data_IF_812217155401
#
_entry.id   IF_812217155401
#
_cell.length_a   1.000
_cell.length_b   1.000
_cell.length_c   1.000
_cell.angle_alpha   90.00
_cell.angle_beta   90.00
_cell.angle_gamma   90.00
#
_symmetry.space_group_name_H-M   'P 1'
#
loop_
_entity.id
_entity.type
_entity.pdbx_description
1 polymer ?
#
# COMPACT_ATOMS: atom_id res chain seq x y z
N UNK A 1 16.92 4.03 0.52
CA UNK A 1 16.69 3.92 1.22
C UNK A 1 16.81 3.76 2.86
N UNK A 2 17.45 3.95 3.82
CA UNK A 2 17.41 3.13 4.83
C UNK A 2 16.77 3.16 6.05
N UNK A 3 16.28 2.04 6.54
CA UNK A 3 15.02 1.92 7.40
C UNK A 3 14.95 2.91 8.73
N UNK A 4 16.23 3.74 8.85
CA UNK A 4 16.13 4.53 9.99
C UNK A 4 16.10 5.97 9.44
N UNK A 5 16.36 5.99 8.16
CA UNK A 5 15.66 7.78 7.05
C UNK A 5 14.21 7.57 7.18
N UNK A 6 13.45 6.24 6.91
CA UNK A 6 12.09 5.86 6.39
C UNK A 6 11.16 6.09 7.99
N UNK A 7 11.67 5.60 9.07
CA UNK A 7 11.48 5.98 10.24
C UNK A 7 11.16 7.43 10.43
N UNK A 8 12.83 8.40 10.38
CA UNK A 8 12.53 9.40 10.49
C UNK A 8 11.71 10.67 10.38
N UNK A 9 11.38 10.22 8.89
CA UNK A 9 10.36 10.83 7.48
C UNK A 9 8.80 10.57 8.37
N UNK A 10 8.12 9.51 9.24
CA UNK A 10 7.65 9.01 9.48
C UNK A 10 7.22 9.67 11.37
N UNK A 11 7.98 10.13 11.39
CA UNK A 11 8.16 11.17 13.03
C UNK A 11 7.80 12.84 12.89
N UNK A 12 8.43 12.69 11.04
CA UNK A 12 8.80 14.84 10.30
C UNK A 12 7.92 15.02 9.60
N UNK A 13 6.67 14.92 9.65
CA UNK A 13 6.19 15.10 8.06
C UNK A 13 6.62 15.69 7.47
N UNK A 14 6.67 15.55 6.10
CA UNK A 14 6.56 16.32 5.01
C UNK A 14 5.44 16.19 4.17
N UNK A 15 5.36 16.87 2.82
CA UNK A 15 4.38 16.48 1.94
C UNK A 15 4.66 15.28 1.18
N UNK A 16 5.99 14.33 1.73
CA UNK A 16 6.37 13.02 0.80
C UNK A 16 5.29 11.98 2.18
N UNK A 17 4.84 12.66 2.82
CA UNK A 17 4.61 11.40 4.13
C UNK A 17 3.75 10.76 4.08
N UNK A 18 2.64 10.95 3.01
CA UNK A 18 1.92 9.95 2.90
C UNK A 18 2.29 8.44 1.95
N UNK A 19 2.99 8.80 1.20
CA UNK A 19 3.97 7.94 0.29
C UNK A 19 5.15 7.20 1.42
N UNK A 20 5.70 7.82 2.35
CA UNK A 20 6.69 7.42 2.97
C UNK A 20 5.94 6.44 3.66
N UNK A 21 4.66 7.01 4.26
CA UNK A 21 3.47 5.45 5.09
C UNK A 21 3.26 4.45 3.93
N UNK A 22 2.96 4.29 2.73
CA UNK A 22 2.78 3.60 1.53
C UNK A 22 3.98 2.71 1.65
N UNK A 23 5.78 3.27 1.99
CA UNK A 23 6.63 2.06 1.63
C UNK A 23 7.08 1.71 2.98
N UNK A 24 6.84 2.19 4.09
CA UNK A 24 6.94 1.88 5.14
C UNK A 24 6.29 0.52 5.37
N UNK A 25 4.72 0.13 4.97
CA UNK A 25 4.09 -0.61 4.73
C UNK A 25 4.74 -2.02 4.09
N UNK A 26 4.98 -1.16 2.67
CA UNK A 26 5.55 -2.26 1.79
C UNK A 26 6.42 -3.19 1.99
N UNK A 27 7.45 -2.18 2.90
CA UNK A 27 8.43 -3.33 3.20
C UNK A 27 8.53 -4.29 5.11
N UNK A 28 7.28 -4.21 5.36
CA UNK A 28 6.69 -4.62 6.80
C UNK A 28 6.94 -4.49 7.94
N UNK A 29 6.75 -2.75 7.89
CA UNK A 29 6.90 -2.13 9.03
C UNK A 29 5.13 -2.44 9.54
N UNK A 30 5.27 -3.14 10.90
CA UNK A 30 3.90 -3.01 11.76
C UNK A 30 2.90 -1.62 11.65
N UNK A 31 1.53 -1.45 11.27
CA UNK A 31 0.69 -0.70 11.49
C UNK A 31 0.82 0.04 13.21
N UNK A 32 1.27 -0.58 14.06
CA UNK A 32 1.14 -0.09 15.57
C UNK A 32 2.27 0.49 15.19
N UNK A 33 3.58 0.00 14.47
CA UNK A 33 4.93 1.11 14.48
C UNK A 33 4.54 2.27 13.52
N UNK A 34 3.89 2.21 12.67
CA UNK A 34 3.94 3.41 11.84
C UNK A 34 3.04 4.92 12.70
N UNK A 35 1.76 4.20 13.36
CA UNK A 35 0.97 4.24 14.44
C UNK A 35 1.77 5.60 14.75
N UNK A 36 2.51 5.07 15.86
CA UNK A 36 3.50 5.54 17.01
C UNK A 36 4.10 6.25 16.58
N UNK A 37 4.87 6.47 15.29
CA UNK A 37 5.56 7.50 14.57
C UNK A 37 5.54 8.47 14.19
N UNK A 38 4.06 8.64 13.36
CA UNK A 38 3.11 9.51 12.39
C UNK A 38 1.67 9.97 13.06
N UNK A 39 1.62 9.13 14.01
CA UNK A 39 -0.18 9.27 14.96
C UNK A 39 -1.04 9.47 14.10
N UNK A 40 -0.85 9.16 12.78
CA UNK A 40 -1.99 8.69 11.55
C UNK A 40 -2.99 7.65 12.38
N UNK A 41 -4.04 7.87 12.20
CA UNK A 41 -4.85 6.94 12.93
C UNK A 41 -4.90 5.85 12.63
N UNK A 42 -5.07 4.62 13.18
CA UNK A 42 -4.75 2.96 12.20
C UNK A 42 -5.88 2.92 11.82
N UNK A 43 -7.33 3.36 11.60
CA UNK A 43 -8.34 2.89 10.48
C UNK A 43 -7.47 3.45 9.25
N UNK A 44 -7.23 4.72 9.32
CA UNK A 44 -6.17 5.07 8.17
C UNK A 44 -5.22 3.96 7.67
N UNK A 45 -4.62 4.11 8.70
CA UNK A 45 -3.38 2.93 7.95
C UNK A 45 -3.68 1.76 7.45
N UNK A 46 -4.70 1.39 8.25
CA UNK A 46 -6.00 -0.58 7.72
C UNK A 46 -5.72 -0.11 6.31
N UNK A 47 -6.46 1.05 5.88
CA UNK A 47 -7.26 1.20 4.62
C UNK A 47 -6.06 1.32 3.70
N UNK A 48 -5.04 1.96 3.84
CA UNK A 48 -3.36 2.21 2.83
C UNK A 48 -2.82 0.97 2.66
N UNK A 49 -3.34 0.02 3.73
CA UNK A 49 -2.56 -1.72 3.61
C UNK A 49 -3.09 -1.91 2.85
N UNK A 50 -4.87 -2.24 2.81
CA UNK A 50 -5.52 -3.35 2.30
C UNK A 50 -4.90 -2.88 0.57
N UNK A 51 -5.37 -1.40 0.14
CA UNK A 51 -4.48 -1.03 -1.15
C UNK A 51 -3.37 -1.75 -1.29
N UNK A 52 -2.04 -1.62 -0.35
CA UNK A 52 -0.39 -2.01 -0.93
C UNK A 52 -0.54 -3.03 -1.33
N UNK A 53 -1.25 -3.98 -0.20
CA UNK A 53 -1.86 -5.57 -0.21
C UNK A 53 -2.44 -6.29 -1.76
N UNK A 54 -3.10 -5.04 -2.09
CA UNK A 54 -4.09 -5.81 -3.10
C UNK A 54 -2.87 -5.47 -4.39
N UNK A 55 -2.18 -3.95 -4.63
CA UNK A 55 -1.15 -4.23 -5.12
C UNK A 55 -0.26 -5.28 -5.65
N UNK A 56 0.13 -5.81 -3.98
CA UNK A 56 1.35 -6.91 -4.18
C UNK A 56 0.47 -8.11 -5.19
N UNK A 57 -0.56 -8.59 -4.51
CA UNK A 57 -1.62 -9.75 -4.95
C UNK A 57 -1.88 -9.40 -6.32
N UNK A 58 -2.02 -8.15 -6.92
CA UNK A 58 -1.84 -7.87 -8.82
C UNK A 58 -0.76 -8.26 -9.26
N UNK A 59 0.46 -7.54 -8.65
CA UNK A 59 1.66 -8.28 -9.23
C UNK A 59 1.89 -9.58 -8.98
N UNK A 60 1.87 -9.99 -7.91
CA UNK A 60 2.25 -11.58 -7.91
C UNK A 60 1.36 -12.40 -9.10
N UNK A 61 0.50 -12.12 -10.10
CA UNK A 61 -1.02 -12.85 -10.49
C UNK A 61 0.17 -12.99 -12.42
N UNK A 62 0.17 -13.78 -12.69
CA UNK A 62 0.15 -14.46 -14.04
C UNK A 62 -0.82 -13.62 -14.94
N UNK A 63 -1.89 -12.32 -15.01
CA UNK A 63 -2.69 -12.56 -15.58
C UNK A 63 -2.81 -12.08 -16.67
N UNK A 64 -1.70 -12.29 -17.17
CA UNK A 64 -2.28 -12.54 -19.12
C UNK A 64 -2.64 -14.42 -19.64
N UNK A 65 -1.76 -15.03 -18.51
CA UNK A 65 -2.34 -16.37 -18.68
C UNK A 65 -4.04 -17.09 -18.20
N UNK A 66 -3.75 -16.33 -17.45
CA UNK A 66 -5.22 -15.99 -16.67
C UNK A 66 -6.78 -16.38 -17.48
N UNK A 67 -7.49 -17.22 -16.82
CA UNK A 67 -8.89 -17.00 -17.68
C UNK A 67 -9.68 -15.84 -17.88
N UNK A 68 -10.67 -15.52 -18.25
CA UNK A 68 -11.20 -14.43 -18.57
C UNK A 68 -12.19 -13.65 -17.39
N UNK A 69 -12.55 -15.14 -16.57
CA UNK A 69 -13.26 -14.93 -15.55
C UNK A 69 -12.26 -14.08 -14.49
N UNK A 70 -11.07 -15.07 -14.14
CA UNK A 70 -10.16 -14.47 -13.21
C UNK A 70 -9.56 -12.91 -13.37
N UNK A 71 -9.69 -12.74 -14.56
CA UNK A 71 -9.21 -11.52 -15.23
C UNK A 71 -9.93 -10.42 -14.93
N UNK A 72 -11.74 -10.81 -15.08
CA UNK A 72 -12.34 -9.49 -14.79
C UNK A 72 -12.98 -9.47 -12.94
N UNK A 73 -12.81 -10.35 -12.48
CA UNK A 73 -12.71 -10.39 -10.80
C UNK A 73 -11.39 -9.44 -10.20
N UNK A 74 -10.23 -9.79 -10.81
CA UNK A 74 -9.41 -8.75 -10.56
C UNK A 74 -9.27 -7.34 -11.20
N UNK A 75 -10.06 -7.19 -12.53
CA UNK A 75 -9.91 -5.97 -12.73
C UNK A 75 -10.69 -4.89 -12.06
N UNK A 76 -11.88 -5.79 -11.74
CA UNK A 76 -13.23 -4.83 -10.56
C UNK A 76 -12.82 -4.34 -9.43
N UNK A 77 -12.16 -5.89 -8.61
CA UNK A 77 -11.61 -5.55 -7.76
C UNK A 77 -10.89 -4.12 -7.22
N UNK A 78 -9.69 -4.08 -8.10
CA UNK A 78 -8.60 -3.09 -8.41
C UNK A 78 -9.15 -1.55 -8.67
N UNK A 79 -10.47 -1.46 -9.50
CA UNK A 79 -11.14 -0.52 -9.54
C UNK A 79 -11.91 0.05 -8.31
N UNK A 80 -12.36 -0.79 -8.14
CA UNK A 80 -13.64 -0.53 -6.63
C UNK A 80 -12.32 -0.30 -5.31
N UNK A 81 -11.01 -0.65 -5.41
CA UNK A 81 -9.73 -0.11 -4.43
C UNK A 81 -9.30 1.15 -4.88
N UNK A 82 -9.79 1.82 -6.17
CA UNK A 82 -9.52 3.40 -6.44
C UNK A 82 -8.19 3.43 -7.56
N UNK A 83 -7.43 1.62 -8.07
CA UNK A 83 -6.44 2.30 -9.20
C UNK A 83 -6.99 2.65 -10.18
N UNK A 84 -5.87 3.52 -11.12
CA UNK A 84 -6.01 4.34 -12.50
C UNK A 84 -6.34 3.08 -13.55
N UNK A 85 -5.83 3.27 -14.76
CA UNK A 85 -5.56 2.43 -15.74
C UNK A 85 -4.25 2.35 -16.44
N UNK A 86 -3.59 3.38 -15.60
CA UNK A 86 -2.54 3.55 -15.41
C UNK A 86 -0.83 3.05 -14.98
N UNK A 87 -1.83 2.22 -13.42
CA UNK A 87 -1.18 1.87 -12.65
C UNK A 87 -1.21 0.22 -12.84
#
# INVERSE_FOLDING_TARGET
EDINELKYALRNPTDLRLFRIAEAIKRGISIDEIYRLSRVDKWFLHKLKNIVDLNRQIQDIELLESDEDEKKYWLERAKRFGFSDGQ
#
